data_IF_714323762588
#
_entry.id   IF_714323762588
#
_cell.length_a   1.000
_cell.length_b   1.000
_cell.length_c   1.000
_cell.angle_alpha   90.00
_cell.angle_beta   90.00
_cell.angle_gamma   90.00
#
_symmetry.space_group_name_H-M   'P 1'
#
loop_
_entity.id
_entity.type
_entity.pdbx_description
1 polymer ?
#
# COMPACT_ATOMS: atom_id res chain seq x y z
N UNK A 1 -2.77 10.42 -14.73
CA UNK A 1 -1.93 9.38 -15.54
C UNK A 1 -2.64 8.03 -16.26
N UNK A 2 -2.99 7.20 -15.73
CA UNK A 2 -4.38 5.99 -16.80
C UNK A 2 -4.68 6.85 -18.38
N UNK A 3 -5.34 7.97 -18.27
CA UNK A 3 -5.75 8.82 -19.27
C UNK A 3 -4.74 9.42 -19.97
N UNK A 4 -3.43 9.57 -19.46
CA UNK A 4 -2.53 10.75 -20.48
C UNK A 4 -2.05 8.84 -20.75
N UNK A 5 -1.49 8.05 -19.97
CA UNK A 5 -0.29 7.06 -20.46
C UNK A 5 -1.29 5.49 -21.28
N UNK A 6 -2.09 5.83 -21.24
CA UNK A 6 -3.19 4.43 -21.56
C UNK A 6 -2.36 3.44 -20.14
N UNK A 7 -2.08 3.21 -19.47
CA UNK A 7 -1.45 2.34 -18.66
C UNK A 7 -2.28 1.48 -17.72
N UNK A 8 -1.91 0.29 -17.78
CA UNK A 8 -2.84 -0.89 -16.75
C UNK A 8 -3.40 -0.13 -15.40
N UNK A 9 -4.20 -0.10 -14.65
CA UNK A 9 -3.97 -0.18 -13.35
C UNK A 9 -4.63 -1.29 -12.40
N UNK A 10 -3.66 -1.83 -11.95
CA UNK A 10 -3.87 -2.82 -10.17
C UNK A 10 -3.62 -2.44 -9.27
N UNK A 11 -4.64 -3.51 -8.68
CA UNK A 11 -5.35 -3.24 -7.59
C UNK A 11 -5.41 -4.43 -6.64
N UNK A 12 -5.21 -4.30 -4.95
CA UNK A 12 -5.60 -6.03 -4.44
C UNK A 12 -7.62 -5.93 -4.64
N UNK A 13 -7.99 -6.87 -4.70
CA UNK A 13 -9.05 -7.22 -4.55
C UNK A 13 -10.40 -6.51 -3.56
N UNK A 14 -9.36 -6.63 -2.33
CA UNK A 14 -9.88 -6.27 -1.19
C UNK A 14 -10.14 -4.31 -1.01
N UNK A 15 -9.05 -3.93 -2.09
CA UNK A 15 -8.91 -2.19 -1.95
C UNK A 15 -9.84 -1.67 -3.25
N UNK A 16 -10.44 -2.78 -4.08
CA UNK A 16 -10.76 -2.80 -5.57
C UNK A 16 -12.24 -1.74 -5.35
N UNK A 17 -13.15 -1.98 -3.90
CA UNK A 17 -14.59 -1.72 -4.04
C UNK A 17 -14.44 -0.49 -3.69
N UNK A 18 -13.26 0.17 -2.37
CA UNK A 18 -13.29 0.90 -2.28
C UNK A 18 -12.89 2.45 -3.43
N UNK A 19 -11.71 1.99 -4.38
CA UNK A 19 -11.08 2.20 -5.44
C UNK A 19 -11.79 2.88 -6.85
N UNK A 20 -13.26 2.06 -7.00
CA UNK A 20 -14.07 2.61 -7.96
C UNK A 20 -14.99 2.42 -6.79
N UNK A 21 -15.31 3.37 -5.61
CA UNK A 21 -16.52 3.88 -5.25
C UNK A 21 -17.59 2.96 -4.74
N UNK A 22 -17.52 1.94 -4.90
CA UNK A 22 -18.82 0.74 -4.36
C UNK A 22 -18.57 0.70 -2.97
N UNK A 23 -17.69 1.07 -2.19
CA UNK A 23 -17.77 1.31 -0.94
C UNK A 23 -16.66 2.31 -0.18
N UNK A 24 -17.42 2.41 0.89
CA UNK A 24 -17.25 3.97 1.70
C UNK A 24 -15.17 3.23 2.34
N UNK A 25 -14.48 4.26 2.53
CA UNK A 25 -13.41 3.62 3.53
C UNK A 25 -13.87 3.51 4.87
N UNK A 26 -13.24 2.49 5.78
CA UNK A 26 -13.56 2.20 6.68
C UNK A 26 -12.87 3.22 7.63
N UNK A 27 -13.48 2.85 9.43
CA UNK A 27 -12.93 3.96 10.23
C UNK A 27 -13.07 5.73 9.78
N UNK A 28 -12.43 6.03 10.70
CA UNK A 28 -12.39 7.83 10.55
C UNK A 28 -12.01 8.23 9.33
N UNK A 29 -11.49 7.86 8.50
CA UNK A 29 -11.35 7.72 7.01
C UNK A 29 -13.02 8.39 6.22
N UNK A 30 -13.56 7.48 6.51
CA UNK A 30 -15.35 7.62 5.63
C UNK A 30 -15.87 9.22 5.97
N UNK A 31 -15.26 10.00 7.18
CA UNK A 31 -15.60 11.60 7.14
C UNK A 31 -14.74 12.11 6.22
N UNK A 32 -13.49 11.87 6.32
CA UNK A 32 -12.42 12.87 5.26
C UNK A 32 -12.32 12.65 3.99
N UNK A 33 -13.04 11.67 3.34
CA UNK A 33 -13.21 10.55 2.30
C UNK A 33 -14.16 11.21 1.35
N UNK A 34 -15.27 12.45 1.79
CA UNK A 34 -16.12 12.76 1.31
C UNK A 34 -15.33 14.38 1.03
N UNK A 35 -14.78 14.95 1.84
CA UNK A 35 -13.60 16.30 1.49
C UNK A 35 -12.40 15.82 0.19
N UNK A 36 -12.02 14.91 0.27
CA UNK A 36 -10.84 14.67 -0.71
C UNK A 36 -11.47 14.37 -1.82
N UNK A 37 -11.35 14.81 -3.09
CA UNK A 37 -11.76 14.31 -4.09
C UNK A 37 -11.50 12.80 -4.41
N UNK A 38 -12.38 11.93 -4.64
CA UNK A 38 -12.51 10.62 -4.65
C UNK A 38 -12.65 10.90 -6.19
N UNK A 39 -11.23 10.65 -6.88
CA UNK A 39 -10.89 10.55 -8.46
C UNK A 39 -11.38 8.39 -8.48
N UNK A 40 -12.27 8.17 -8.66
CA UNK A 40 -12.70 6.98 -9.07
C UNK A 40 -11.58 6.11 -10.25
N UNK A 41 -11.57 5.61 -10.40
CA UNK A 41 -10.51 4.76 -11.47
C UNK A 41 -11.68 3.49 -11.61
N UNK A 42 -12.45 3.98 -12.98
CA UNK A 42 -13.20 2.02 -13.15
C UNK A 42 -12.89 1.04 -14.06
N UNK A 43 -11.64 1.20 -14.40
CA UNK A 43 -11.08 0.12 -15.29
C UNK A 43 -9.78 -0.25 -14.07
N UNK A 44 -10.04 -0.73 -12.87
CA UNK A 44 -9.24 -1.48 -12.12
C UNK A 44 -9.00 -3.34 -12.17
N UNK A 45 -7.94 -3.87 -12.59
CA UNK A 45 -7.76 -5.24 -12.75
C UNK A 45 -7.48 -5.33 -11.19
N UNK A 46 -7.90 -6.88 -11.20
CA UNK A 46 -7.04 -7.14 -9.96
C UNK A 46 -5.88 -7.97 -10.17
N UNK A 47 -5.18 -7.38 -8.60
CA UNK A 47 -4.13 -7.91 -8.43
C UNK A 47 -3.71 -9.45 -7.18
N UNK A 48 -3.19 -10.72 -7.37
CA UNK A 48 -3.59 -11.74 -6.77
C UNK A 48 -1.89 -11.94 -5.40
N UNK A 49 -2.57 -12.98 -4.73
CA UNK A 49 -1.11 -12.95 -3.89
C UNK A 49 -0.31 -13.95 -5.22
N UNK A 50 0.78 -13.60 -4.92
CA UNK A 50 1.89 -13.69 -6.10
C UNK A 50 1.94 -13.92 -7.48
N UNK A 51 1.08 -12.76 -7.38
CA UNK A 51 1.82 -12.14 -9.34
C UNK A 51 3.05 -11.38 -9.49
N UNK A 52 3.28 -11.87 -10.66
CA UNK A 52 5.09 -11.70 -10.59
C UNK A 52 4.72 -10.76 -12.16
N UNK A 53 5.18 -9.31 -11.67
CA UNK A 53 4.89 -8.29 -13.01
C UNK A 53 6.14 -7.85 -13.44
N UNK A 54 6.84 -8.61 -14.60
CA UNK A 54 8.44 -8.99 -14.36
C UNK A 54 9.56 -9.16 -13.74
N UNK A 55 9.58 -7.89 -13.22
CA UNK A 55 10.89 -8.11 -12.14
C UNK A 55 10.18 -7.86 -10.59
N UNK A 56 9.23 -7.47 -10.62
CA UNK A 56 7.97 -6.71 -9.47
C UNK A 56 7.43 -8.12 -8.66
N UNK A 57 8.23 -8.26 -7.47
CA UNK A 57 7.55 -8.91 -6.32
C UNK A 57 6.17 -8.03 -5.22
N UNK A 58 5.25 -8.95 -5.75
CA UNK A 58 3.93 -8.13 -4.83
C UNK A 58 4.05 -9.10 -3.32
N UNK A 59 3.59 -8.10 -2.66
CA UNK A 59 3.65 -8.97 -0.88
C UNK A 59 2.34 -8.51 -0.06
N UNK A 60 0.95 -9.23 -0.06
CA UNK A 60 0.05 -8.45 0.58
C UNK A 60 0.10 -8.50 2.05
N UNK A 61 0.26 -7.11 2.25
CA UNK A 61 0.93 -6.93 3.75
C UNK A 61 -0.85 -6.18 4.32
N UNK A 62 -1.87 -6.19 4.71
CA UNK A 62 -2.76 -5.80 5.47
C UNK A 62 -2.20 -5.07 6.64
N UNK A 63 -2.96 -3.80 6.49
CA UNK A 63 -2.92 -3.38 7.82
C UNK A 63 -3.27 -1.72 7.49
N UNK A 64 -2.43 -0.95 6.70
CA UNK A 64 -3.29 0.14 6.19
C UNK A 64 -4.52 0.76 5.30
N UNK A 65 -4.50 -0.63 4.74
CA UNK A 65 -5.96 -1.01 3.87
C UNK A 65 -6.00 -2.47 4.32
N UNK A 66 -7.21 -3.14 4.02
CA UNK A 66 -7.31 -4.37 3.86
C UNK A 66 -6.32 -4.91 2.99
N UNK A 67 -6.65 -4.69 1.48
CA UNK A 67 -6.00 -4.08 0.27
C UNK A 67 -4.30 -4.22 0.01
N UNK A 68 -3.77 -3.74 1.26
CA UNK A 68 -2.82 -3.26 1.40
C UNK A 68 -1.42 -3.77 0.96
N UNK A 69 -0.72 -3.62 0.03
CA UNK A 69 0.65 -4.26 -0.74
C UNK A 69 1.87 -3.45 -0.48
N UNK A 70 2.99 -4.12 -0.29
CA UNK A 70 4.24 -3.96 -0.59
C UNK A 70 4.92 -4.56 -1.85
N UNK A 71 5.49 -3.81 -2.88
CA UNK A 71 6.33 -4.54 -3.68
C UNK A 71 8.16 -4.41 -3.53
N UNK A 72 9.02 -5.71 -4.23
CA UNK A 72 9.77 -5.78 -3.84
C UNK A 72 10.10 -5.81 -5.52
N UNK A 73 11.60 -4.65 -5.63
CA UNK A 73 12.10 -4.84 -7.42
C UNK A 73 13.25 -4.82 -7.08
N UNK A 74 14.40 -5.62 -7.30
CA UNK A 74 15.47 -6.08 -7.08
C UNK A 74 15.90 -5.99 -5.58
N UNK A 75 16.36 -5.13 -5.09
CA UNK A 75 16.87 -4.80 -3.65
C UNK A 75 15.80 -3.51 -3.18
N UNK A 76 14.86 -2.89 -4.05
CA UNK A 76 14.18 -2.50 -3.49
C UNK A 76 12.70 -2.24 -2.66
N UNK A 77 12.52 -2.04 -1.29
CA UNK A 77 10.73 -2.22 -0.97
C UNK A 77 10.47 -1.06 -1.33
N UNK A 78 9.23 -0.96 -2.48
CA UNK A 78 8.27 -0.05 -1.92
C UNK A 78 6.89 -0.65 -1.00
N UNK A 79 7.31 0.17 0.37
CA UNK A 79 6.45 0.01 1.86
C UNK A 79 4.97 1.01 1.67
N UNK A 80 4.57 1.46 1.23
CA UNK A 80 3.80 2.24 0.87
C UNK A 80 3.59 2.87 2.14
N UNK A 81 2.48 2.98 2.93
CA UNK A 81 1.74 3.71 4.16
C UNK A 81 2.12 2.65 5.02
N UNK A 82 2.60 1.23 5.32
CA UNK A 82 2.68 0.36 6.37
C UNK A 82 4.05 0.60 7.32
N UNK A 83 4.53 1.83 6.83
CA UNK A 83 6.15 2.18 7.92
C UNK A 83 5.99 3.72 7.26
N UNK A 84 6.72 4.46 7.71
CA UNK A 84 7.03 5.69 7.48
C UNK A 84 8.69 6.02 8.05
N UNK A 85 9.46 6.95 7.55
CA UNK A 85 10.58 7.32 7.97
C UNK A 85 10.51 8.64 8.72
N UNK A 86 11.52 8.65 10.29
CA UNK A 86 10.79 9.62 11.26
C UNK A 86 12.22 9.78 12.02
N UNK A 87 12.54 10.53 10.86
CA UNK A 87 14.54 11.40 11.76
C UNK A 87 15.27 10.18 11.56
N UNK A 88 15.20 9.73 10.59
CA UNK A 88 16.04 8.31 10.12
C UNK A 88 15.77 6.89 10.94
N UNK A 89 14.74 7.10 11.50
CA UNK A 89 13.76 5.74 11.30
C UNK A 89 12.91 5.66 11.55
N UNK A 90 12.49 4.03 11.27
CA UNK A 90 11.70 3.38 10.43
C UNK A 90 10.88 2.81 11.31
N UNK A 91 9.33 3.48 11.27
CA UNK A 91 8.47 3.37 12.40
C UNK A 91 7.39 3.13 11.83
N UNK A 92 6.34 2.21 12.20
CA UNK A 92 5.05 1.78 12.02
C UNK A 92 4.20 3.41 11.63
N UNK A 93 3.42 2.89 10.54
CA UNK A 93 2.61 3.85 10.13
C UNK A 93 1.32 4.85 11.38
N UNK A 94 1.23 6.06 11.95
CA UNK A 94 -0.05 6.10 13.26
C UNK A 94 -1.04 5.44 13.16
N UNK A 95 -1.58 4.77 14.35
CA UNK A 95 -2.73 4.16 14.20
C UNK A 95 -3.85 4.56 13.94
N UNK A 96 -4.19 5.89 14.28
CA UNK A 96 -5.67 6.31 13.53
C UNK A 96 -5.74 6.32 12.40
N UNK A 97 -4.59 5.80 11.42
CA UNK A 97 -4.70 5.89 10.05
C UNK A 97 -4.51 4.45 9.44
N UNK A 98 -4.31 3.71 10.15
CA UNK A 98 -4.83 2.04 9.83
C UNK A 98 -5.89 1.84 10.04
N UNK A 99 -6.76 0.84 8.77
CA UNK A 99 -7.59 -0.03 9.12
C UNK A 99 -7.25 -1.41 10.19
N UNK A 100 -6.53 -1.81 10.56
CA UNK A 100 -6.36 -2.66 11.49
C UNK A 100 -4.55 -2.87 11.46
N UNK A 101 -4.47 -2.41 12.96
CA UNK A 101 -3.05 -1.88 13.48
C UNK A 101 -2.52 -3.12 13.70
N UNK A 102 -2.87 -4.32 14.27
CA UNK A 102 -2.35 -5.66 14.33
C UNK A 102 -2.12 -6.29 13.62
N UNK A 103 -2.75 -6.30 12.38
CA UNK A 103 -2.48 -6.72 11.06
C UNK A 103 -1.67 -5.84 10.56
N UNK A 104 -1.12 -4.57 10.68
CA UNK A 104 -0.14 -4.20 10.31
C UNK A 104 0.97 -4.23 10.76
N UNK A 105 1.23 -4.69 12.17
CA UNK A 105 2.09 -5.04 12.90
C UNK A 105 2.45 -6.42 12.71
N UNK A 106 2.06 -7.58 12.31
CA UNK A 106 2.26 -8.50 12.03
C UNK A 106 2.49 -8.58 10.36
N UNK A 107 1.87 -8.02 9.58
CA UNK A 107 2.89 -7.59 7.78
C UNK A 107 4.09 -7.11 8.11
N UNK A 108 4.32 -6.11 9.10
CA UNK A 108 5.62 -5.61 8.84
C UNK A 108 6.68 -6.55 9.50
N UNK A 109 6.48 -7.53 10.33
CA UNK A 109 7.26 -8.56 10.91
C UNK A 109 7.86 -9.95 10.08
N UNK A 110 6.65 -9.79 9.23
CA UNK A 110 6.61 -10.98 8.11
C UNK A 110 7.42 -10.57 6.89
N UNK A 111 7.98 -8.62 6.48
CA UNK A 111 8.57 -8.25 5.48
C UNK A 111 9.93 -8.35 6.26
N UNK A 112 10.12 -8.34 7.40
CA UNK A 112 11.79 -8.78 8.19
C UNK A 112 12.46 -10.02 7.48
N UNK A 113 11.80 -11.02 7.04
CA UNK A 113 12.34 -12.27 6.53
C UNK A 113 12.86 -12.17 5.37
N UNK A 114 12.14 -11.08 4.36
CA UNK A 114 12.97 -10.83 2.87
C UNK A 114 14.28 -10.26 2.85
N UNK A 115 14.27 -10.42 1.52
CA UNK A 115 15.94 -9.31 1.15
C UNK A 115 15.65 -8.45 0.58
N UNK A 116 15.78 -7.40 0.54
CA UNK A 116 15.88 -6.25 0.36
C UNK A 116 16.68 -5.08 1.28
N UNK A 117 17.97 -3.85 0.50
CA UNK A 117 18.47 -3.07 1.11
C UNK A 117 17.71 -1.95 1.29
N UNK A 118 17.06 -1.78 0.26
CA UNK A 118 15.95 -0.12 -0.01
C UNK A 118 14.75 -0.33 0.39
N UNK A 119 14.80 0.49 1.58
CA UNK A 119 13.10 0.83 1.64
C UNK A 119 12.11 2.55 1.36
N UNK A 120 11.36 2.48 0.46
CA UNK A 120 10.97 3.48 -0.03
C UNK A 120 9.54 3.57 -0.18
N UNK A 121 9.23 4.23 1.19
CA UNK A 121 7.73 4.91 2.19
C UNK A 121 6.94 5.94 1.43
N UNK A 122 5.83 5.75 1.26
CA UNK A 122 4.89 6.96 0.96
C UNK A 122 5.77 8.21 1.63
N UNK A 123 6.08 7.82 2.61
CA UNK A 123 6.15 9.69 3.85
C UNK A 123 7.33 9.58 4.73
N UNK A 124 8.51 10.42 4.19
CA UNK A 124 9.68 10.54 4.21
C UNK A 124 10.82 10.19 3.60
N UNK A 125 11.76 9.84 3.67
CA UNK A 125 13.48 9.90 2.79
C UNK A 125 13.13 8.51 2.62
N UNK A 126 13.73 7.78 1.53
CA UNK A 126 14.05 6.42 0.77
C UNK A 126 15.41 6.03 2.62
N UNK A 127 15.66 5.00 2.93
CA UNK A 127 16.57 4.19 3.68
C UNK A 127 16.66 3.30 3.41
N UNK A 128 17.77 2.85 4.10
CA UNK A 128 18.65 1.18 4.16
C UNK A 128 17.90 0.58 5.28
N UNK A 129 17.73 -0.45 5.67
CA UNK A 129 17.75 -2.03 6.32
C UNK A 129 18.60 -1.87 7.17
#
# INVERSE_FOLDING_TARGET
MKEKTGAKVWAHVEDIPFIIGEKDRPGFKKFIGKAISRRLIKDVEPYGENMQIGNIKIIHTPGHTPGHVCMIFEDVLFAGDLVKNKNGNIVPYPNPWNWDYKKMIKSIRELDNLKYEWICMSHGTPCIK
#
